data_IF_520947471043
#
_entry.id   IF_520947471043
#
_cell.length_a   1.000
_cell.length_b   1.000
_cell.length_c   1.000
_cell.angle_alpha   90.00
_cell.angle_beta   90.00
_cell.angle_gamma   90.00
#
_symmetry.space_group_name_H-M   'P 1'
#
loop_
_entity.id
_entity.type
_entity.pdbx_description
1 polymer ?
#
# COMPACT_ATOMS: atom_id res chain seq x y z
N UNK A 1 -36.37 -11.14 21.59
CA UNK A 1 -34.65 -11.00 21.35
C UNK A 1 -33.89 -11.78 21.30
N UNK A 2 -33.71 -12.68 20.05
CA UNK A 2 -33.05 -13.80 20.05
C UNK A 2 -31.39 -13.51 19.53
N UNK A 3 -30.89 -14.27 20.05
CA UNK A 3 -29.35 -14.14 20.29
C UNK A 3 -28.87 -15.14 19.28
N UNK A 4 -28.27 -14.30 17.77
CA UNK A 4 -27.34 -15.13 17.00
C UNK A 4 -26.18 -15.71 17.50
N UNK A 5 -26.44 -17.08 17.10
CA UNK A 5 -25.41 -17.94 17.47
C UNK A 5 -23.96 -18.13 16.68
N UNK A 6 -23.23 -17.83 17.18
CA UNK A 6 -21.30 -17.52 16.66
C UNK A 6 -21.29 -18.29 15.56
N UNK A 7 -21.50 -19.86 15.28
CA UNK A 7 -21.23 -20.20 14.43
C UNK A 7 -21.78 -19.78 12.88
N UNK A 8 -23.18 -19.37 13.40
CA UNK A 8 -23.95 -18.55 12.22
C UNK A 8 -23.45 -17.38 11.64
N UNK A 9 -22.55 -16.44 12.47
CA UNK A 9 -22.54 -15.37 11.82
C UNK A 9 -20.81 -15.95 10.85
N UNK A 10 -19.99 -16.83 11.84
CA UNK A 10 -18.94 -17.42 11.11
C UNK A 10 -19.54 -17.98 9.53
N UNK A 11 -20.04 -18.62 9.70
CA UNK A 11 -20.73 -19.33 7.90
C UNK A 11 -21.02 -18.55 7.46
N UNK A 12 -22.10 -17.38 7.40
CA UNK A 12 -22.47 -16.21 7.02
C UNK A 12 -21.22 -15.39 6.54
N UNK A 13 -20.41 -15.33 7.51
CA UNK A 13 -18.58 -14.36 6.77
C UNK A 13 -18.48 -15.43 5.55
N UNK A 14 -17.90 -16.59 5.86
CA UNK A 14 -16.99 -17.53 4.94
C UNK A 14 -18.29 -17.14 3.33
N UNK A 15 -19.52 -17.26 3.78
CA UNK A 15 -20.32 -17.34 2.64
C UNK A 15 -20.15 -15.78 2.01
N UNK A 16 -20.45 -14.40 2.65
CA UNK A 16 -20.50 -13.24 2.66
C UNK A 16 -19.18 -13.47 1.85
N UNK A 17 -17.79 -13.47 2.17
CA UNK A 17 -16.31 -13.23 1.77
C UNK A 17 -16.27 -14.05 0.73
N UNK A 18 -16.74 -15.11 -0.26
CA UNK A 18 -16.65 -16.10 -1.33
C UNK A 18 -17.28 -15.38 -2.42
N UNK A 19 -18.61 -14.78 -1.96
CA UNK A 19 -18.89 -13.83 -3.11
C UNK A 19 -18.33 -12.75 -3.35
N UNK A 20 -16.88 -11.46 -2.35
CA UNK A 20 -16.86 -10.52 -2.29
C UNK A 20 -15.25 -10.64 -2.97
N UNK A 21 -14.87 -11.75 -2.47
CA UNK A 21 -13.25 -11.94 -3.22
C UNK A 21 -13.25 -13.02 -4.82
N UNK A 22 -14.71 -13.25 -5.37
CA UNK A 22 -14.71 -13.66 -6.83
C UNK A 22 -14.98 -11.93 -7.81
N UNK A 23 -14.41 -11.33 -7.03
CA UNK A 23 -14.56 -9.69 -7.78
C UNK A 23 -12.87 -9.07 -8.06
N UNK A 24 -12.23 -9.77 -8.15
CA UNK A 24 -10.85 -9.24 -8.24
C UNK A 24 -10.21 -10.38 -9.44
N UNK A 25 -10.98 -10.23 -10.31
CA UNK A 25 -9.97 -10.86 -11.72
C UNK A 25 -10.35 -9.80 -12.23
N UNK A 26 -9.02 -10.12 -12.98
CA UNK A 26 -7.93 -8.56 -14.02
C UNK A 26 -8.90 -8.14 -15.06
N UNK A 27 -10.92 -8.39 -15.12
CA UNK A 27 -10.84 -8.12 -15.89
C UNK A 27 -12.38 -6.82 -15.36
N UNK A 28 -12.15 -6.25 -14.58
CA UNK A 28 -12.90 -5.01 -14.25
C UNK A 28 -11.61 -3.65 -14.48
N UNK A 29 -10.66 -3.71 -15.25
CA UNK A 29 -9.42 -2.78 -15.66
C UNK A 29 -9.78 -2.50 -17.08
N UNK A 30 -10.97 -3.02 -17.56
CA UNK A 30 -10.99 -2.42 -18.82
C UNK A 30 -11.42 -0.75 -18.88
N UNK A 31 -12.65 -0.48 -18.40
CA UNK A 31 -13.41 1.03 -18.35
C UNK A 31 -12.27 2.27 -17.64
N UNK A 32 -11.00 2.58 -18.29
CA UNK A 32 -10.63 4.07 -18.16
C UNK A 32 -9.21 4.25 -18.88
N UNK A 33 -9.08 3.23 -19.87
CA UNK A 33 -7.48 3.98 -20.69
C UNK A 33 -8.12 5.27 -20.85
N UNK A 34 -7.63 6.14 -20.21
CA UNK A 34 -7.69 7.34 -21.26
C UNK A 34 -6.38 7.47 -21.99
N UNK A 35 -6.49 7.92 -23.45
CA UNK A 35 -6.07 7.65 -24.45
C UNK A 35 -4.35 8.90 -24.22
N UNK A 36 -3.46 8.00 -24.16
CA UNK A 36 -2.52 8.86 -24.06
C UNK A 36 -2.39 10.28 -25.09
N UNK A 37 -2.04 11.23 -24.70
CA UNK A 37 -1.23 12.25 -25.86
C UNK A 37 -0.44 11.87 -26.86
N UNK A 38 -0.77 12.05 -27.94
CA UNK A 38 0.32 11.53 -28.98
C UNK A 38 1.55 12.17 -29.39
N UNK A 39 1.63 13.69 -28.40
CA UNK A 39 3.10 14.34 -28.12
C UNK A 39 3.88 13.75 -26.67
N UNK A 40 3.36 12.66 -26.19
CA UNK A 40 3.84 11.93 -25.15
C UNK A 40 3.64 13.27 -23.71
N UNK A 41 3.96 12.66 -22.59
CA UNK A 41 4.57 13.09 -21.29
C UNK A 41 5.36 14.19 -21.57
N UNK A 42 5.32 15.56 -21.49
CA UNK A 42 6.31 16.51 -21.15
C UNK A 42 7.54 15.65 -20.26
N UNK A 43 9.05 15.96 -21.41
CA UNK A 43 9.79 15.34 -20.61
C UNK A 43 10.46 15.86 -19.39
N UNK A 44 11.20 15.26 -18.42
CA UNK A 44 11.87 15.55 -17.33
C UNK A 44 13.10 16.10 -17.77
N UNK A 45 13.48 17.67 -17.13
CA UNK A 45 14.56 18.07 -17.18
C UNK A 45 15.54 17.56 -16.44
N UNK A 46 17.13 17.43 -16.90
CA UNK A 46 17.81 16.98 -16.15
C UNK A 46 18.21 17.13 -14.63
N UNK A 47 17.89 18.42 -14.46
CA UNK A 47 17.82 18.46 -12.95
C UNK A 47 16.75 17.38 -11.91
N UNK A 48 15.13 17.73 -12.81
CA UNK A 48 14.59 16.61 -11.67
C UNK A 48 14.82 15.25 -12.16
N UNK A 49 15.56 14.65 -13.29
CA UNK A 49 16.26 13.73 -13.51
C UNK A 49 17.43 12.90 -12.18
N UNK A 50 18.32 14.00 -12.43
CA UNK A 50 19.15 14.10 -10.80
C UNK A 50 18.84 13.56 -9.76
N UNK A 51 17.54 14.32 -9.18
CA UNK A 51 16.50 14.51 -8.29
C UNK A 51 16.02 12.92 -7.70
N UNK A 52 15.32 12.78 -8.77
CA UNK A 52 15.22 11.40 -9.27
C UNK A 52 16.27 10.34 -8.46
N UNK A 53 17.01 10.39 -9.26
CA UNK A 53 18.49 9.72 -9.02
C UNK A 53 18.99 9.86 -7.61
N UNK A 54 18.87 10.59 -6.74
CA UNK A 54 19.40 10.96 -5.23
C UNK A 54 18.99 9.41 -4.43
N UNK A 55 20.04 9.45 -3.75
CA UNK A 55 19.99 8.52 -2.65
C UNK A 55 18.67 8.77 -1.47
N UNK A 56 18.04 8.19 -1.28
CA UNK A 56 16.76 8.03 -0.39
C UNK A 56 17.45 8.56 1.06
N UNK A 57 16.76 9.30 1.65
CA UNK A 57 16.99 9.51 2.97
C UNK A 57 16.39 8.93 4.44
N UNK A 58 17.01 8.65 5.38
CA UNK A 58 16.09 8.10 6.82
C UNK A 58 14.62 8.72 7.38
N UNK A 59 14.73 10.44 6.80
CA UNK A 59 13.87 11.16 6.83
C UNK A 59 12.58 11.36 5.95
N UNK A 60 13.11 10.56 4.46
CA UNK A 60 11.91 10.79 3.71
C UNK A 60 11.22 9.17 3.61
N UNK A 61 11.96 8.13 4.37
CA UNK A 61 11.27 7.14 4.35
C UNK A 61 10.11 7.13 5.71
N UNK A 62 10.68 7.84 6.98
CA UNK A 62 9.85 7.89 7.61
C UNK A 62 8.68 9.29 7.42
N UNK A 63 8.69 10.42 6.71
CA UNK A 63 7.96 11.00 6.27
C UNK A 63 6.83 10.38 5.15
N UNK A 64 7.56 8.94 4.71
CA UNK A 64 6.65 8.46 3.73
C UNK A 64 5.60 7.21 4.59
N UNK A 65 6.10 6.84 5.45
CA UNK A 65 5.04 5.63 6.52
C UNK A 65 4.13 6.73 7.17
N UNK A 66 4.76 7.60 7.84
CA UNK A 66 3.92 8.81 7.71
C UNK A 66 2.02 9.64 7.15
N UNK A 67 2.49 9.58 5.65
CA UNK A 67 1.89 9.76 5.05
C UNK A 67 1.01 8.98 4.42
N UNK A 68 1.19 7.45 5.06
CA UNK A 68 0.03 6.23 4.95
C UNK A 68 -0.85 6.63 5.47
N UNK A 69 -2.32 6.80 4.98
CA UNK A 69 -3.68 6.44 5.62
C UNK A 69 -3.16 4.96 6.64
N UNK A 70 -4.15 5.68 8.09
CA UNK A 70 -3.45 4.81 9.31
C UNK A 70 -4.93 3.60 8.73
N UNK A 71 -5.54 3.42 7.93
CA UNK A 71 -6.36 2.61 8.17
C UNK A 71 -7.02 1.98 6.90
N UNK A 72 -5.59 1.90 5.88
CA UNK A 72 -5.78 1.17 4.81
C UNK A 72 -5.64 -0.20 4.79
N UNK A 73 -5.90 -0.76 3.93
CA UNK A 73 -6.02 -2.28 4.16
C UNK A 73 -4.23 -2.78 4.53
N UNK A 74 -4.01 -3.88 5.50
CA UNK A 74 -2.91 -4.58 5.11
C UNK A 74 -1.89 -4.72 4.13
N UNK A 75 -0.75 -5.43 3.76
CA UNK A 75 -0.30 -5.91 3.48
C UNK A 75 -0.09 -7.08 3.60
N UNK A 76 0.78 -8.07 3.16
CA UNK A 76 1.06 -9.57 3.11
C UNK A 76 1.50 -9.74 4.41
N UNK A 77 2.07 -8.79 4.97
CA UNK A 77 2.64 -9.34 6.50
C UNK A 77 1.12 -8.93 7.46
N UNK A 78 0.41 -8.97 7.11
CA UNK A 78 -1.27 -8.67 8.04
C UNK A 78 -1.06 -7.60 8.51
N UNK A 79 -0.11 -6.19 8.89
CA UNK A 79 -0.19 -5.34 9.57
C UNK A 79 -0.59 -4.13 8.81
N UNK A 80 -1.47 -3.18 9.84
CA UNK A 80 -2.16 -2.36 8.94
C UNK A 80 -1.09 -0.63 9.66
N UNK A 81 -1.16 0.15 8.33
CA UNK A 81 -0.10 1.05 8.30
C UNK A 81 -0.03 2.19 9.84
N UNK A 82 -0.77 2.01 10.45
CA UNK A 82 -1.06 2.76 11.97
C UNK A 82 -0.12 1.75 12.95
N UNK A 83 0.01 0.76 12.31
CA UNK A 83 0.97 -0.43 13.49
C UNK A 83 2.71 0.06 13.63
N UNK A 84 3.28 0.64 11.99
CA UNK A 84 4.51 0.82 11.92
C UNK A 84 4.38 2.53 12.53
N UNK A 85 3.21 3.71 12.36
CA UNK A 85 3.27 4.91 12.60
C UNK A 85 3.48 5.40 14.19
N UNK A 86 2.36 3.98 14.47
CA UNK A 86 2.67 4.20 16.00
C UNK A 86 3.74 3.28 16.99
N UNK A 87 4.13 2.47 16.37
CA UNK A 87 5.59 1.52 16.77
C UNK A 87 7.13 2.33 16.41
N UNK A 88 7.21 3.39 15.63
CA UNK A 88 7.70 3.91 14.56
C UNK A 88 9.40 4.04 15.52
N UNK A 89 9.33 4.50 17.17
CA UNK A 89 10.44 4.14 17.93
C UNK A 89 10.98 3.12 18.08
N UNK A 90 10.02 1.71 18.17
CA UNK A 90 10.81 0.89 18.48
C UNK A 90 11.23 -0.07 17.04
N UNK A 91 10.47 0.33 15.62
CA UNK A 91 10.35 -0.84 14.39
C UNK A 91 11.10 0.20 13.02
N UNK A 92 11.24 1.26 13.63
CA UNK A 92 11.38 2.80 12.32
C UNK A 92 13.18 2.08 12.10
N UNK A 93 14.16 1.88 13.16
CA UNK A 93 15.43 1.41 13.04
C UNK A 93 16.00 0.58 11.74
N UNK A 94 15.05 -0.15 12.30
CA UNK A 94 14.57 -1.59 11.54
C UNK A 94 14.12 -1.44 9.54
N UNK A 95 13.23 -0.71 10.06
CA UNK A 95 12.55 -0.38 8.66
C UNK A 95 13.05 0.42 7.46
N UNK A 96 14.12 1.77 8.28
CA UNK A 96 14.60 2.51 7.85
C UNK A 96 15.96 1.48 7.35
N UNK A 97 16.36 0.79 7.95
CA UNK A 97 17.41 -0.05 7.01
C UNK A 97 17.15 -0.93 5.83
N UNK A 98 16.04 -2.11 6.23
CA UNK A 98 15.67 -2.64 5.15
C UNK A 98 15.25 -1.63 3.92
N UNK A 99 14.95 -0.36 4.00
CA UNK A 99 14.67 0.03 2.52
C UNK A 99 15.57 0.84 2.14
N UNK A 100 16.67 0.88 2.82
CA UNK A 100 18.11 1.36 2.27
C UNK A 100 18.54 0.34 1.78
N UNK A 101 18.61 -0.49 2.23
CA UNK A 101 19.37 -2.10 1.50
C UNK A 101 18.72 -2.35 0.53
N UNK A 102 17.72 -2.23 0.13
CA UNK A 102 16.77 -2.61 -0.58
C UNK A 102 16.86 -2.15 -1.89
N UNK A 103 16.85 -0.93 -1.65
CA UNK A 103 17.68 0.15 -3.27
C UNK A 103 18.81 0.21 -3.58
N UNK A 104 19.97 -0.21 -2.87
CA UNK A 104 21.76 -0.54 -2.87
C UNK A 104 22.38 -1.16 -3.55
N UNK A 105 21.40 -2.74 -3.76
CA UNK A 105 21.37 -3.84 -4.96
C UNK A 105 21.40 -3.60 -6.15
#
# INVERSE_FOLDING_TARGET
MSRENRSQRDQRWRHSLSHTLSGCTLEDVEEAMEVLPQDGFEKLTPEEKRHLDKEFLSSEIESAVRGIGKFKAPGPDGYQPVFYQSGWETVGPSVTRFVLDFFTT
#
